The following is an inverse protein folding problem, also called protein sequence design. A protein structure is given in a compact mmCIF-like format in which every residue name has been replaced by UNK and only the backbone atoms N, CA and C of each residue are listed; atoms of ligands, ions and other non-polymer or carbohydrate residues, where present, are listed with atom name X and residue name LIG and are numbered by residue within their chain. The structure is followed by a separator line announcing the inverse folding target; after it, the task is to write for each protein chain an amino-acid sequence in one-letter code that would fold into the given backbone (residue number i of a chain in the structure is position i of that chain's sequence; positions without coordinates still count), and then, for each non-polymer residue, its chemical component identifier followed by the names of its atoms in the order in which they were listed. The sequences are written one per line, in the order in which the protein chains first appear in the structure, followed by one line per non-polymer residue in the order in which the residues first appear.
data_IF_956193003051
#
_entry.id   IF_956193003051
#
_cell.length_a   1.000
_cell.length_b   1.000
_cell.length_c   1.000
_cell.angle_alpha   90.00
_cell.angle_beta   90.00
_cell.angle_gamma   90.00
#
_symmetry.space_group_name_H-M   'P 1'
#
loop_
_entity.id
_entity.type
_entity.pdbx_description
1 polymer ?
#
# COMPACT_ATOMS: atom_id res chain seq x y z
N UNK A 1 -26.50 3.60 -2.02
CA UNK A 1 -24.98 3.15 -2.20
C UNK A 1 -23.82 3.71 -2.40
N UNK A 2 -24.02 4.81 -2.50
CA UNK A 2 -22.33 5.79 -3.00
C UNK A 2 -21.27 5.62 -1.97
N UNK A 3 -21.78 5.32 -0.75
CA UNK A 3 -20.60 4.97 0.20
C UNK A 3 -19.32 3.90 -0.16
N UNK A 4 -20.13 2.29 -1.16
CA UNK A 4 -19.87 1.41 -1.38
C UNK A 4 -18.72 1.89 -2.58
N UNK A 5 -19.26 2.60 -3.93
CA UNK A 5 -18.35 3.22 -4.36
C UNK A 5 -17.04 3.66 -4.02
N UNK A 6 -16.83 4.16 -3.17
CA UNK A 6 -15.67 5.06 -2.89
C UNK A 6 -14.89 3.89 -2.01
N UNK A 7 -15.01 2.63 -1.40
CA UNK A 7 -14.75 1.85 -1.37
C UNK A 7 -13.73 0.82 -2.09
N UNK A 8 -14.38 1.28 -3.07
CA UNK A 8 -14.65 0.07 -4.39
C UNK A 8 -13.40 0.81 -5.59
N UNK A 9 -13.37 1.89 -5.61
CA UNK A 9 -12.41 3.04 -5.95
C UNK A 9 -11.05 2.84 -5.39
N UNK A 10 -10.75 2.97 -3.93
CA UNK A 10 -9.60 2.49 -3.10
C UNK A 10 -8.97 1.32 -2.59
N UNK A 11 -10.06 0.20 -3.62
CA UNK A 11 -9.64 -0.82 -3.44
C UNK A 11 -9.05 -1.37 -4.85
N UNK A 12 -9.68 -0.66 -5.86
CA UNK A 12 -9.22 -1.08 -7.27
C UNK A 12 -7.90 -0.13 -7.65
N UNK A 13 -8.31 0.89 -7.43
CA UNK A 13 -6.53 2.08 -7.36
C UNK A 13 -6.40 2.70 -6.46
N UNK A 14 -5.68 1.74 -5.52
CA UNK A 14 -5.10 2.21 -3.98
C UNK A 14 -4.45 3.74 -4.58
N UNK A 15 -3.47 3.25 -5.50
CA UNK A 15 -2.33 4.68 -5.88
C UNK A 15 -3.39 6.04 -6.26
N UNK A 16 -4.48 5.43 -7.07
CA UNK A 16 -4.65 6.99 -7.46
C UNK A 16 -5.73 7.73 -6.33
N UNK A 17 -6.34 6.48 -5.21
CA UNK A 17 -6.88 7.40 -4.32
C UNK A 17 -5.75 7.78 -3.32
N UNK A 18 -4.84 7.27 -3.11
CA UNK A 18 -4.23 8.23 -2.07
C UNK A 18 -3.04 9.15 -2.65
N UNK A 19 -3.02 9.14 -4.64
CA UNK A 19 -3.05 10.71 -4.63
C UNK A 19 -3.72 12.13 -4.53
N UNK A 20 -5.13 11.32 -5.03
CA UNK A 20 -6.37 11.93 -4.68
C UNK A 20 -6.40 12.76 -3.00
N UNK A 21 -6.25 12.09 -1.95
CA UNK A 21 -6.17 12.32 -0.85
C UNK A 21 -4.81 12.99 0.12
N UNK A 22 -4.09 12.62 -0.93
CA UNK A 22 -2.75 13.95 -0.49
C UNK A 22 -3.20 14.89 -1.23
N UNK A 23 -3.45 15.39 -2.21
CA UNK A 23 -4.06 16.79 -2.92
C UNK A 23 -5.05 17.24 -1.63
N UNK A 24 -5.93 16.76 -1.37
CA UNK A 24 -7.31 16.91 -1.01
C UNK A 24 -7.15 17.43 0.47
N UNK A 25 -5.77 16.55 1.49
CA UNK A 25 -5.67 17.03 2.89
C UNK A 25 -4.00 17.81 3.01
N UNK A 26 -3.77 17.66 1.82
CA UNK A 26 -2.01 18.30 2.05
C UNK A 26 -0.85 17.21 2.93
N UNK A 27 -1.40 16.47 3.66
CA UNK A 27 -0.72 15.31 4.45
C UNK A 27 0.50 14.24 3.42
N UNK A 28 1.48 14.31 4.11
CA UNK A 28 2.08 12.89 3.34
C UNK A 28 1.68 11.60 3.58
N UNK A 29 2.21 10.97 2.95
CA UNK A 29 1.24 9.01 2.46
C UNK A 29 2.67 8.56 2.92
N UNK A 30 2.67 7.56 4.04
CA UNK A 30 3.28 6.88 4.19
C UNK A 30 2.87 5.74 4.43
N UNK A 31 3.84 4.59 3.39
CA UNK A 31 3.37 3.08 2.50
C UNK A 31 3.99 2.62 4.08
N UNK A 32 3.17 1.20 4.39
CA UNK A 32 3.78 0.15 4.90
C UNK A 32 3.13 -0.88 4.32
N UNK A 33 4.17 -2.26 5.45
CA UNK A 33 3.98 -3.89 5.01
C UNK A 33 3.07 -4.58 5.48
N UNK A 34 3.45 -4.34 6.95
CA UNK A 34 3.02 -5.17 7.75
C UNK A 34 1.95 -4.83 8.62
N UNK A 35 1.08 -6.01 9.08
CA UNK A 35 -0.40 -5.91 9.75
C UNK A 35 0.15 -5.05 10.81
N UNK A 36 1.28 -5.58 11.63
CA UNK A 36 1.91 -4.96 12.78
C UNK A 36 1.97 -3.41 12.69
N UNK A 37 2.16 -2.85 12.00
CA UNK A 37 2.59 -1.50 11.86
C UNK A 37 1.78 -0.63 12.49
N UNK A 38 2.49 -0.08 13.63
CA UNK A 38 2.13 1.08 14.11
C UNK A 38 1.28 2.21 14.24
N UNK A 39 0.06 1.92 12.77
CA UNK A 39 -0.15 2.82 12.25
C UNK A 39 -1.13 4.39 12.99
N UNK A 40 -0.86 4.74 14.43
CA UNK A 40 -0.79 5.65 15.20
C UNK A 40 0.02 6.19 15.40
N UNK A 41 0.91 6.20 15.30
CA UNK A 41 2.49 7.01 15.01
C UNK A 41 2.69 7.47 13.46
N UNK A 42 2.24 6.71 12.71
CA UNK A 42 1.89 7.30 11.44
C UNK A 42 1.04 8.52 11.21
N UNK A 43 -0.43 7.97 11.75
CA UNK A 43 -1.05 9.33 11.99
C UNK A 43 -0.76 10.87 13.05
N UNK A 44 -0.16 9.97 13.74
CA UNK A 44 0.73 11.34 15.29
C UNK A 44 1.50 11.93 14.26
N UNK A 45 2.75 11.59 13.25
CA UNK A 45 3.24 12.65 12.75
C UNK A 45 2.42 13.15 11.74
N UNK A 46 1.00 13.45 11.44
CA UNK A 46 0.53 14.12 10.63
C UNK A 46 0.80 13.69 9.01
N UNK A 47 1.46 12.13 8.74
CA UNK A 47 0.98 11.09 7.94
C UNK A 47 -0.42 10.80 7.52
N UNK A 48 -0.71 9.94 6.27
CA UNK A 48 -1.60 9.38 5.89
C UNK A 48 -0.75 8.04 6.20
N UNK A 49 -1.41 7.09 6.88
CA UNK A 49 -0.88 5.46 7.05
C UNK A 49 -1.27 4.89 5.52
N UNK A 50 -1.06 3.95 4.12
CA UNK A 50 -1.03 3.58 3.63
C UNK A 50 -0.31 1.92 3.25
N UNK A 51 -1.62 0.87 2.98
CA UNK A 51 -1.12 -0.56 2.87
C UNK A 51 -0.55 -0.51 1.96
N UNK A 52 0.44 -1.27 1.82
CA UNK A 52 0.87 -1.90 0.26
C UNK A 52 0.65 -3.58 0.36
N UNK A 53 0.36 -4.05 -0.89
CA UNK A 53 -0.89 -5.13 -0.91
C UNK A 53 0.43 -6.00 -1.45
N UNK A 54 1.19 -5.39 -2.92
CA UNK A 54 1.89 -6.55 -3.42
C UNK A 54 1.05 -6.58 -4.57
N UNK A 55 1.61 -7.28 -5.65
CA UNK A 55 1.13 -8.23 -6.59
C UNK A 55 0.85 -9.08 -7.11
N UNK A 56 -0.52 -9.22 -7.88
CA UNK A 56 -1.06 -10.55 -8.10
C UNK A 56 -0.58 -11.03 -9.27
N UNK A 57 0.50 -10.64 -9.96
CA UNK A 57 1.43 -11.43 -10.64
C UNK A 57 2.51 -12.41 -10.32
N UNK A 58 2.96 -12.83 -11.83
CA UNK A 58 3.99 -14.22 -10.85
C UNK A 58 5.89 -12.91 -10.75
N UNK A 59 5.70 -13.55 -9.81
CA UNK A 59 7.33 -12.86 -9.20
C UNK A 59 8.54 -13.45 -9.92
N UNK A 60 9.08 -12.54 -10.56
CA UNK A 60 10.39 -13.19 -11.21
C UNK A 60 11.68 -12.17 -10.70
N UNK A 61 11.28 -10.68 -10.90
CA UNK A 61 12.64 -9.97 -10.64
C UNK A 61 12.81 -9.75 -8.85
N UNK A 62 12.01 -9.87 -8.07
CA UNK A 62 11.90 -9.87 -6.78
C UNK A 62 12.58 -11.32 -6.61
N UNK A 63 12.73 -11.88 -7.32
CA UNK A 63 13.57 -13.74 -6.84
C UNK A 63 14.63 -13.54 -6.84
N UNK A 64 15.49 -12.28 -7.81
CA UNK A 64 16.81 -11.57 -7.48
C UNK A 64 17.20 -11.47 -6.53
N UNK A 65 16.46 -11.07 -5.51
CA UNK A 65 16.71 -10.08 -4.11
C UNK A 65 16.07 -11.14 -2.71
N UNK A 66 15.11 -11.86 -3.02
CA UNK A 66 14.25 -12.33 -2.02
C UNK A 66 14.03 -14.09 -2.35
N UNK A 67 14.05 -14.73 -1.19
CA UNK A 67 13.84 -16.34 -1.55
C UNK A 67 12.79 -16.08 -1.77
N UNK A 68 12.47 -17.74 -2.21
CA UNK A 68 10.84 -18.28 -2.25
C UNK A 68 10.26 -17.96 -1.01
N UNK A 69 11.02 -18.75 -0.09
CA UNK A 69 10.18 -18.89 1.37
C UNK A 69 9.94 -17.61 1.81
N UNK A 70 10.37 -16.27 1.58
CA UNK A 70 10.12 -15.27 2.05
C UNK A 70 8.41 -14.42 1.58
N UNK A 71 8.26 -14.01 2.93
CA UNK A 71 6.64 -13.24 3.04
C UNK A 71 6.19 -13.18 1.42
N UNK A 72 5.32 -13.65 1.26
CA UNK A 72 4.67 -13.42 -0.01
C UNK A 72 4.26 -11.50 -0.49
N UNK A 73 3.62 -10.99 0.48
CA UNK A 73 3.15 -9.21 0.49
C UNK A 73 4.31 -8.63 -0.07
N UNK A 74 5.65 -8.91 1.06
CA UNK A 74 7.38 -8.25 0.56
C UNK A 74 7.59 -8.53 -0.85
N UNK A 75 7.41 -9.73 -1.17
CA UNK A 75 7.71 -10.01 -2.53
C UNK A 75 7.55 -9.62 -3.98
N UNK A 76 5.63 -9.49 -3.78
CA UNK A 76 5.28 -8.74 -3.88
C UNK A 76 5.33 -6.93 -4.47
N UNK A 77 5.59 -7.07 -3.82
CA UNK A 77 5.88 -5.11 -3.54
C UNK A 77 7.23 -5.07 -4.32
N UNK A 78 8.09 -5.88 -3.94
CA UNK A 78 9.15 -5.86 -4.34
C UNK A 78 9.08 -5.88 -5.79
N UNK A 79 8.69 -6.71 -6.57
CA UNK A 79 8.18 -6.91 -8.07
C UNK A 79 7.49 -5.66 -8.69
N UNK A 80 6.58 -4.95 -8.33
CA UNK A 80 5.91 -3.81 -8.49
C UNK A 80 6.87 -2.51 -8.77
N UNK A 81 7.73 -2.71 -7.84
CA UNK A 81 8.97 -1.39 -7.27
C UNK A 81 10.21 -1.36 -8.80
#
# INVERSE_FOLDING_TARGET
MKHLEAYRQAVLEPSEYAQQLKKASGKKIIGYTCSYTPEEVIMAAGAHPLRLFGTKQNISLADSHLQSYCCSVVRGILEEG
#
